data_IF_877632513086
#
_entry.id   IF_877632513086
#
_cell.length_a   1.000
_cell.length_b   1.000
_cell.length_c   1.000
_cell.angle_alpha   90.00
_cell.angle_beta   90.00
_cell.angle_gamma   90.00
#
_symmetry.space_group_name_H-M   'P 1'
#
loop_
_entity.id
_entity.type
_entity.pdbx_description
1 polymer ?
#
# COMPACT_ATOMS: atom_id res chain seq x y z
N UNK A 1 -19.52 -11.09 2.50
CA UNK A 1 -18.38 -11.46 1.37
C UNK A 1 -17.87 -12.59 1.50
N UNK A 2 -17.62 -13.40 0.55
CA UNK A 2 -16.60 -14.52 1.00
C UNK A 2 -15.15 -14.87 0.72
N UNK A 3 -14.42 -15.36 1.29
CA UNK A 3 -13.04 -15.04 1.50
C UNK A 3 -12.53 -16.16 0.21
N UNK A 4 -12.27 -15.72 -0.91
CA UNK A 4 -11.01 -16.78 -1.57
C UNK A 4 -9.52 -17.03 -1.35
N UNK A 5 -8.86 -16.07 -1.27
CA UNK A 5 -7.75 -16.23 -0.32
C UNK A 5 -7.22 -15.20 0.49
N UNK A 6 -5.39 -15.30 0.80
CA UNK A 6 -5.29 -14.29 1.70
C UNK A 6 -3.47 -14.26 1.54
N UNK A 7 -2.93 -13.87 1.70
CA UNK A 7 -1.70 -13.06 0.94
C UNK A 7 -0.82 -11.74 2.08
N UNK A 8 0.07 -11.09 1.37
CA UNK A 8 0.55 -9.91 1.66
C UNK A 8 0.44 -8.71 0.67
N UNK A 9 0.48 -7.66 1.24
CA UNK A 9 -0.41 -6.57 1.04
C UNK A 9 1.40 -5.39 0.23
N UNK A 10 1.10 -5.47 -1.27
CA UNK A 10 2.02 -4.86 -2.13
C UNK A 10 0.97 -3.47 -2.25
N UNK A 11 1.82 -2.47 -2.39
CA UNK A 11 1.33 -1.51 -2.36
C UNK A 11 2.10 -1.15 -3.87
N UNK A 12 3.20 -1.36 -4.00
CA UNK A 12 4.31 -0.59 -5.53
C UNK A 12 5.37 -1.75 -5.60
N UNK A 13 5.75 -1.29 -7.18
CA UNK A 13 6.80 -1.45 -7.12
C UNK A 13 8.02 -0.23 -7.73
N UNK A 14 9.02 -0.24 -7.59
CA UNK A 14 9.80 0.25 -8.44
C UNK A 14 11.05 -0.09 -9.15
N UNK A 15 11.07 -0.28 -10.63
CA UNK A 15 12.14 -0.42 -11.50
C UNK A 15 12.24 0.04 -11.96
N UNK A 16 13.62 0.44 -12.49
CA UNK A 16 14.65 1.54 -13.65
C UNK A 16 14.50 2.63 -12.94
N UNK A 17 13.92 2.88 -11.93
CA UNK A 17 13.55 4.42 -11.31
C UNK A 17 11.97 4.54 -11.36
N UNK A 18 11.72 3.80 -12.09
CA UNK A 18 9.94 3.78 -12.12
C UNK A 18 8.99 3.34 -11.69
N UNK A 19 8.55 4.15 -10.85
CA UNK A 19 7.25 3.27 -9.94
C UNK A 19 6.38 3.05 -10.83
N UNK A 20 5.09 1.88 -10.62
CA UNK A 20 4.05 1.19 -10.40
C UNK A 20 3.25 0.72 -9.64
N UNK A 21 2.18 1.44 -9.03
CA UNK A 21 1.44 0.91 -8.05
C UNK A 21 0.02 -0.62 -8.51
N UNK A 22 0.03 -0.51 -7.31
CA UNK A 22 -1.43 -1.37 -7.24
C UNK A 22 -2.48 -0.95 -6.36
N UNK A 23 -3.79 -0.38 -7.05
CA UNK A 23 -4.76 -0.28 -5.62
C UNK A 23 -4.86 -0.76 -5.05
N UNK A 24 -5.28 -0.32 -3.97
CA UNK A 24 -4.96 -1.78 -2.44
C UNK A 24 -7.10 -2.25 -2.37
N UNK A 25 -7.90 -1.77 -3.01
CA UNK A 25 -9.06 -2.15 -3.09
C UNK A 25 -9.07 -3.08 -3.99
N UNK A 26 -7.86 -3.46 -5.06
CA UNK A 26 -7.63 -4.64 -5.59
C UNK A 26 -7.73 -6.21 -5.65
N UNK A 27 -7.35 -6.96 -6.11
CA UNK A 27 -6.67 -8.01 -5.89
C UNK A 27 -5.00 -7.73 -6.04
N UNK A 28 -5.08 -7.33 -7.46
CA UNK A 28 -3.38 -7.14 -7.38
C UNK A 28 -2.75 -6.50 -6.90
N UNK A 29 -3.17 -6.02 -5.66
CA UNK A 29 -2.42 -5.76 -4.09
C UNK A 29 -2.09 -7.00 -2.56
N UNK A 30 -2.67 -7.84 -3.40
CA UNK A 30 -2.46 -8.75 -2.41
C UNK A 30 -1.66 -10.29 -2.62
N UNK A 31 -0.75 -10.24 -2.79
CA UNK A 31 0.43 -11.04 -3.37
C UNK A 31 0.31 -12.24 -2.20
N UNK A 32 -0.02 -13.86 -2.68
CA UNK A 32 0.08 -15.08 -2.18
C UNK A 32 1.49 -15.08 -1.61
N UNK A 33 2.62 -14.83 -1.89
CA UNK A 33 4.23 -15.03 -1.69
C UNK A 33 4.75 -13.41 -1.60
N UNK A 34 5.15 -13.20 -0.43
CA UNK A 34 6.25 -11.91 -0.07
C UNK A 34 7.48 -12.32 -0.78
N UNK A 35 8.38 -11.58 -1.23
CA UNK A 35 9.59 -11.23 -1.61
C UNK A 35 9.75 -9.71 -1.74
N UNK A 36 11.24 -9.73 -1.10
CA UNK A 36 11.73 -8.03 -1.17
C UNK A 36 12.14 -7.80 -2.61
N UNK A 37 12.07 -8.52 -3.39
CA UNK A 37 12.08 -8.51 -5.31
C UNK A 37 11.20 -9.48 -5.76
N UNK A 38 9.89 -8.80 -5.62
CA UNK A 38 8.68 -9.64 -6.36
C UNK A 38 8.62 -10.16 -7.80
N UNK A 39 9.76 -9.40 -8.83
CA UNK A 39 9.58 -9.16 -10.14
C UNK A 39 11.10 -9.28 -10.49
N UNK A 40 10.99 -9.65 -12.00
CA UNK A 40 12.12 -10.22 -12.73
C UNK A 40 11.87 -8.57 -14.15
N UNK A 41 13.55 -8.34 -14.55
CA UNK A 41 13.12 -7.40 -16.07
C UNK A 41 14.17 -8.47 -16.81
N UNK A 42 13.97 -8.13 -18.38
CA UNK A 42 14.14 -8.54 -19.87
C UNK A 42 14.91 -7.50 -20.49
N UNK A 43 15.74 -7.96 -21.44
CA UNK A 43 15.89 -6.72 -22.53
C UNK A 43 15.88 -7.19 -23.60
N UNK A 44 15.86 -6.47 -24.92
CA UNK A 44 15.66 -6.67 -26.24
C UNK A 44 16.16 -7.90 -26.41
N UNK A 45 17.33 -8.67 -25.67
CA UNK A 45 18.30 -9.43 -26.42
C UNK A 45 18.23 -10.82 -25.85
N UNK A 46 16.65 -11.22 -24.98
CA UNK A 46 16.52 -11.97 -24.35
C UNK A 46 16.83 -12.61 -23.03
N UNK A 47 18.28 -11.41 -22.94
CA UNK A 47 18.73 -11.77 -21.40
C UNK A 47 17.42 -10.94 -20.42
N UNK A 48 17.17 -11.82 -19.25
CA UNK A 48 15.75 -11.82 -17.96
C UNK A 48 17.60 -11.57 -16.15
N UNK A 49 17.06 -10.56 -15.97
CA UNK A 49 17.94 -10.27 -14.41
C UNK A 49 16.52 -10.26 -13.61
N UNK A 50 17.41 -11.11 -12.13
CA UNK A 50 16.10 -11.36 -11.12
C UNK A 50 17.66 -10.35 -10.19
N UNK A 51 16.88 -9.47 -9.40
CA UNK A 51 17.74 -8.90 -7.89
C UNK A 51 18.62 -8.58 -8.52
N UNK A 52 19.46 -8.28 -9.60
CA UNK A 52 20.50 -7.32 -10.12
C UNK A 52 21.20 -6.22 -10.35
N UNK A 53 19.93 -5.53 -9.43
CA UNK A 53 19.80 -3.74 -9.56
C UNK A 53 19.65 -3.43 -8.55
N UNK A 54 19.24 -2.01 -8.27
CA UNK A 54 19.21 -1.14 -7.58
C UNK A 54 17.54 -0.84 -7.65
N UNK A 55 16.59 -2.02 -7.56
CA UNK A 55 15.11 -1.87 -7.59
C UNK A 55 14.15 -2.37 -6.40
N UNK A 56 13.22 -1.83 -6.44
CA UNK A 56 12.63 -1.96 -5.13
C UNK A 56 11.31 -2.29 -4.97
N UNK A 57 10.72 -2.56 -4.07
CA UNK A 57 9.59 -3.43 -3.55
C UNK A 57 8.93 -2.73 -1.89
N UNK A 58 7.78 -2.27 -2.41
CA UNK A 58 6.86 -1.80 -0.80
C UNK A 58 5.67 -2.09 -0.72
N UNK A 59 5.28 -2.30 0.13
CA UNK A 59 4.30 -3.24 1.30
C UNK A 59 3.80 -2.10 2.16
N UNK A 60 2.40 -2.29 2.35
CA UNK A 60 1.96 -2.24 3.35
C UNK A 60 2.01 -2.75 4.69
N UNK A 61 2.52 -2.00 5.77
CA UNK A 61 3.15 -2.51 6.64
C UNK A 61 2.43 -2.44 8.12
N UNK A 62 2.77 -2.92 9.07
CA UNK A 62 2.27 -3.74 10.55
C UNK A 62 2.38 -2.43 11.73
N UNK A 63 1.58 -2.51 12.67
CA UNK A 63 2.04 -1.48 13.88
C UNK A 63 3.47 -1.82 14.59
N UNK A 64 3.90 -2.95 13.90
CA UNK A 64 5.50 -2.91 15.09
C UNK A 64 6.37 -1.80 14.91
N UNK A 65 7.44 -1.61 16.37
CA UNK A 65 7.88 -0.32 15.79
C UNK A 65 8.99 -0.95 15.58
N UNK A 66 9.49 0.37 14.83
CA UNK A 66 11.16 0.21 14.32
C UNK A 66 11.85 -0.04 15.25
N UNK A 67 13.26 -1.13 14.85
CA UNK A 67 14.26 -1.37 16.09
C UNK A 67 14.72 0.03 15.89
N UNK A 68 15.42 0.43 17.71
CA UNK A 68 15.82 1.16 18.30
C UNK A 68 17.42 1.58 17.25
N UNK A 69 17.73 0.55 17.03
CA UNK A 69 19.33 0.45 16.44
C UNK A 69 18.82 1.52 14.29
N UNK A 70 17.89 1.50 14.22
CA UNK A 70 17.37 1.83 12.82
C UNK A 70 18.16 1.29 11.85
N UNK A 71 18.78 0.20 12.00
CA UNK A 71 19.78 -1.22 10.97
C UNK A 71 17.99 -1.37 9.92
N UNK A 72 18.56 -1.89 8.50
CA UNK A 72 17.81 -2.66 8.08
C UNK A 72 17.37 -3.92 8.59
N UNK A 73 16.46 -4.20 8.41
CA UNK A 73 15.44 -5.80 8.85
C UNK A 73 16.18 -6.31 7.14
N UNK A 74 16.38 -7.96 7.40
CA UNK A 74 16.79 -9.28 7.02
C UNK A 74 16.07 -10.11 7.07
N UNK A 75 15.61 -11.02 6.07
CA UNK A 75 15.36 -12.65 6.50
C UNK A 75 14.01 -12.35 7.34
N UNK A 76 14.19 -12.80 7.77
CA UNK A 76 12.81 -13.45 9.22
C UNK A 76 12.31 -12.66 9.55
N UNK A 77 13.03 -11.55 10.39
CA UNK A 77 13.08 -10.21 10.89
C UNK A 77 12.40 -9.22 10.28
N UNK A 78 11.83 -9.69 9.25
CA UNK A 78 10.84 -8.74 8.02
C UNK A 78 9.83 -8.93 8.13
N UNK A 79 9.39 -10.26 8.39
CA UNK A 79 7.66 -11.05 8.64
C UNK A 79 6.58 -9.92 9.67
N UNK A 80 7.32 -9.71 10.92
CA UNK A 80 6.83 -8.86 11.63
C UNK A 80 5.46 -7.77 10.82
N UNK A 81 6.97 -7.06 10.15
CA UNK A 81 6.54 -5.97 9.41
C UNK A 81 5.38 -6.05 8.34
N UNK A 82 5.44 -6.61 7.78
CA UNK A 82 4.72 -6.94 6.38
C UNK A 82 3.19 -7.36 6.76
N UNK A 83 2.00 -6.24 6.14
CA UNK A 83 0.51 -6.37 6.74
C UNK A 83 0.23 -7.75 5.41
N UNK A 84 -1.28 -8.31 5.93
CA UNK A 84 -1.56 -9.40 5.44
C UNK A 84 -2.68 -8.66 4.50
N UNK A 85 -3.29 -9.14 3.93
CA UNK A 85 -4.69 -8.96 3.04
C UNK A 85 -5.47 -10.62 2.94
N UNK A 86 -6.12 -10.21 2.81
CA UNK A 86 -7.80 -10.92 2.33
C UNK A 86 -8.44 -10.82 0.70
N UNK A 87 -8.77 -11.83 -0.11
CA UNK A 87 -9.45 -11.04 -1.69
C UNK A 87 -10.73 -11.98 -1.23
N UNK A 88 -11.53 -11.07 -1.50
CA UNK A 88 -12.93 -11.54 -0.95
C UNK A 88 -13.92 -11.69 -2.29
N UNK A 89 -14.41 -12.40 -2.61
CA UNK A 89 -16.07 -12.40 -3.44
C UNK A 89 -16.85 -11.76 -2.88
N UNK A 90 -17.47 -10.18 -3.42
CA UNK A 90 -18.81 -9.80 -3.25
C UNK A 90 -19.67 -9.95 -4.24
N UNK A 91 -21.11 -9.90 -3.56
CA UNK A 91 -22.41 -9.76 -4.44
C UNK A 91 -22.75 -8.97 -5.39
N UNK A 92 -21.77 -7.95 -5.03
CA UNK A 92 -22.62 -6.77 -5.70
C UNK A 92 -20.83 -5.44 -5.18
N UNK A 93 -20.75 -4.48 -6.29
CA UNK A 93 -20.07 -3.49 -5.87
C UNK A 93 -19.50 -2.84 -4.92
N UNK A 94 -18.57 -2.76 -4.55
CA UNK A 94 -18.08 -1.98 -3.39
C UNK A 94 -17.26 -0.43 -3.83
N UNK A 95 -17.76 0.59 -3.00
CA UNK A 95 -16.95 1.51 -3.28
C UNK A 95 -16.82 2.52 -1.87
N UNK A 96 -15.51 3.37 -1.90
CA UNK A 96 -15.37 3.94 -0.90
C UNK A 96 -16.42 5.67 -1.19
N UNK A 97 -16.64 5.47 0.15
CA UNK A 97 -16.79 7.29 0.12
C UNK A 97 -16.41 8.16 1.50
N UNK A 98 -15.74 9.63 1.02
CA UNK A 98 -14.88 10.49 2.25
C UNK A 98 -15.91 11.68 2.40
N UNK A 99 -15.95 11.65 3.55
CA UNK A 99 -16.25 12.87 4.19
C UNK A 99 -15.91 14.11 4.08
N UNK A 100 -14.64 14.58 4.22
CA UNK A 100 -13.83 15.80 4.26
C UNK A 100 -14.05 15.92 5.45
N UNK A 101 -14.22 15.31 6.67
CA UNK A 101 -14.38 15.66 7.94
C UNK A 101 -13.88 14.67 8.95
N UNK A 102 -14.11 15.21 10.30
CA UNK A 102 -13.68 14.29 11.07
C UNK A 102 -15.13 13.33 11.68
N UNK A 103 -15.82 13.41 10.64
CA UNK A 103 -17.49 12.50 11.01
C UNK A 103 -17.35 11.37 9.98
N UNK A 104 -17.81 9.91 10.42
CA UNK A 104 -17.98 8.75 9.44
C UNK A 104 -19.05 9.22 7.88
N UNK A 105 -18.34 9.51 6.83
CA UNK A 105 -19.83 9.39 6.21
C UNK A 105 -20.82 8.54 5.83
N UNK A 106 -21.94 9.01 5.48
CA UNK A 106 -23.33 7.69 4.87
C UNK A 106 -22.92 6.89 3.93
N UNK A 107 -23.42 5.56 4.06
CA UNK A 107 -23.57 5.15 3.01
C UNK A 107 -24.21 5.83 2.25
N UNK A 108 -24.48 5.88 0.98
CA UNK A 108 -25.41 5.60 -0.21
C UNK A 108 -26.90 4.95 0.31
N UNK A 109 -27.92 5.62 -0.18
CA UNK A 109 -29.05 5.02 -0.23
C UNK A 109 -29.07 3.35 -0.47
N UNK A 110 -29.34 2.35 -0.02
CA UNK A 110 -29.38 1.14 -0.84
C UNK A 110 -28.25 0.17 -0.48
N UNK A 111 -27.22 1.33 0.03
CA UNK A 111 -25.90 0.20 0.63
C UNK A 111 -25.72 0.30 1.75
N UNK A 112 -25.09 -1.26 2.01
CA UNK A 112 -24.41 -1.93 3.38
C UNK A 112 -23.07 -1.33 3.52
N UNK A 113 -22.63 -0.56 5.09
CA UNK A 113 -21.78 -0.41 5.31
C UNK A 113 -20.71 -1.94 5.68
N UNK A 114 -19.64 -1.96 4.90
CA UNK A 114 -18.50 -3.09 5.40
C UNK A 114 -17.28 -2.24 6.00
N UNK A 115 -16.78 -1.49 5.89
CA UNK A 115 -16.10 -1.06 7.51
C UNK A 115 -15.60 0.53 7.35
N UNK A 116 -14.97 1.07 8.55
CA UNK A 116 -14.85 2.43 8.09
C UNK A 116 -13.15 2.63 8.66
N UNK A 117 -12.76 4.26 7.79
CA UNK A 117 -11.00 4.09 7.82
C UNK A 117 -11.22 5.39 7.70
N UNK A 118 -9.81 5.87 7.32
CA UNK A 118 -9.00 7.34 6.99
C UNK A 118 -8.84 7.17 5.64
N UNK A 119 -9.04 8.33 5.22
CA UNK A 119 -9.25 8.94 3.66
C UNK A 119 -7.44 8.44 3.05
N UNK A 120 -6.96 7.33 2.87
CA UNK A 120 -5.90 7.78 2.06
C UNK A 120 -5.41 7.87 0.41
N UNK A 121 -4.74 8.74 0.48
CA UNK A 121 -4.83 8.98 -1.58
C UNK A 121 -3.64 8.88 -1.56
N UNK A 122 -2.40 9.03 -1.68
CA UNK A 122 -1.35 8.79 -2.00
C UNK A 122 -0.12 8.47 -1.11
N UNK A 123 1.06 8.18 -2.16
CA UNK A 123 2.20 8.13 -0.97
C UNK A 123 3.39 8.08 -2.09
N UNK A 124 4.81 8.67 -1.26
CA UNK A 124 6.03 8.80 -2.01
C UNK A 124 7.09 8.03 -1.54
N UNK A 125 8.18 7.62 -1.54
CA UNK A 125 9.60 7.19 -1.38
C UNK A 125 10.70 7.65 -1.99
N UNK A 126 12.02 6.33 -2.67
CA UNK A 126 12.91 6.92 -2.93
C UNK A 126 12.94 7.57 -4.55
N UNK A 127 13.43 8.52 -4.37
CA UNK A 127 13.14 9.27 -5.66
C UNK A 127 12.05 10.28 -6.01
N UNK A 128 11.86 10.04 -4.87
CA UNK A 128 10.34 10.99 -4.87
C UNK A 128 9.05 10.38 -6.06
N UNK A 129 9.40 8.97 -6.14
CA UNK A 129 8.73 7.66 -6.98
C UNK A 129 7.46 7.61 -6.65
N UNK A 130 6.63 7.09 -6.73
CA UNK A 130 5.21 6.61 -5.78
C UNK A 130 4.33 6.48 -6.73
N UNK A 131 3.01 5.88 -6.38
CA UNK A 131 1.77 6.04 -6.50
C UNK A 131 0.42 6.41 -5.49
N UNK A 132 -0.47 5.92 -6.42
CA UNK A 132 -1.81 6.71 -5.21
C UNK A 132 -3.09 5.51 -5.60
N UNK A 133 -4.48 5.91 -4.48
CA UNK A 133 -5.51 4.86 -4.77
C UNK A 133 -6.13 5.89 -5.62
N UNK A 134 -7.58 5.00 -5.86
CA UNK A 134 -8.90 5.56 -6.66
C UNK A 134 -9.25 5.78 -5.39
N UNK A 135 -9.99 7.31 -5.61
CA UNK A 135 -10.68 7.61 -3.87
C UNK A 135 -12.29 6.85 -4.07
N UNK A 136 -12.71 6.50 -5.21
CA UNK A 136 -13.93 5.45 -5.05
C UNK A 136 -13.37 4.25 -5.03
N UNK A 137 -12.36 3.68 -4.71
CA UNK A 137 -11.91 2.21 -4.33
C UNK A 137 -11.53 2.36 -2.92
N UNK A 138 -12.00 1.13 -2.49
CA UNK A 138 -11.75 0.71 -0.89
C UNK A 138 -10.75 0.47 -0.72
N UNK A 139 -9.85 1.10 -1.42
CA UNK A 139 -7.70 1.10 -0.98
C UNK A 139 -8.16 2.23 -0.93
N UNK A 140 -8.53 3.34 -0.86
CA UNK A 140 -8.39 4.47 -0.31
C UNK A 140 -9.13 5.38 1.16
N UNK A 141 -9.57 3.39 1.84
CA UNK A 141 -10.41 3.47 2.80
C UNK A 141 -9.24 2.70 3.74
N UNK A 142 -8.40 2.95 4.79
CA UNK A 142 -7.32 2.50 5.65
C UNK A 142 -8.19 2.51 7.09
N UNK A 143 -9.01 1.30 7.30
CA UNK A 143 -9.06 0.67 9.04
C UNK A 143 -8.03 1.75 10.05
N UNK A 144 -7.12 1.71 10.04
CA UNK A 144 -5.95 2.15 10.84
C UNK A 144 -5.42 3.60 10.14
N UNK A 145 -5.19 4.69 10.85
CA UNK A 145 -4.50 5.78 10.19
C UNK A 145 -2.84 5.45 10.55
N UNK A 146 -1.73 5.38 9.73
CA UNK A 146 -0.32 5.46 10.30
C UNK A 146 0.40 6.67 9.54
N UNK A 147 0.90 7.49 10.11
CA UNK A 147 1.84 8.27 9.43
C UNK A 147 2.80 7.44 8.72
N UNK A 148 3.51 6.49 8.70
CA UNK A 148 3.98 5.57 7.52
C UNK A 148 3.49 4.38 7.99
N UNK A 149 2.54 4.06 6.84
CA UNK A 149 1.74 3.08 6.70
C UNK A 149 2.81 2.16 5.70
N UNK A 150 3.95 2.17 5.11
CA UNK A 150 4.32 0.92 4.49
C UNK A 150 5.95 1.21 4.49
N UNK A 151 6.36 0.05 4.32
CA UNK A 151 7.88 -0.13 4.44
C UNK A 151 8.36 -0.96 2.77
N UNK A 152 9.93 -0.12 2.82
CA UNK A 152 10.74 0.36 1.55
C UNK A 152 11.66 -1.22 1.80
N UNK A 153 11.31 -2.15 0.57
CA UNK A 153 12.58 -2.82 0.28
C UNK A 153 13.19 -3.42 -0.45
N UNK A 154 14.16 -3.80 -0.61
CA UNK A 154 15.15 -3.88 -1.94
C UNK A 154 15.91 -5.06 -2.70
N UNK A 155 16.19 -5.33 -3.49
CA UNK A 155 16.44 -6.54 -4.43
C UNK A 155 17.90 -7.22 -3.35
N UNK A 156 18.76 -6.64 -2.77
CA UNK A 156 19.18 -7.26 -1.65
C UNK A 156 19.18 -8.10 -0.95
N UNK A 157 17.38 -7.97 -0.13
CA UNK A 157 16.47 -8.45 0.87
C UNK A 157 16.66 -7.99 2.03
N UNK A 158 17.30 -6.64 2.32
CA UNK A 158 16.48 -5.58 3.25
C UNK A 158 15.25 -4.61 3.36
N UNK A 159 14.41 -4.37 4.15
CA UNK A 159 13.76 -3.67 4.48
C UNK A 159 14.00 -2.96 5.23
N UNK A 160 13.57 -1.18 5.45
CA UNK A 160 13.32 -0.17 6.41
C UNK A 160 12.50 0.36 5.78
N UNK A 161 12.40 1.91 7.20
CA UNK A 161 11.26 3.44 6.98
C UNK A 161 12.45 4.46 6.82
N UNK A 162 12.22 5.12 5.77
CA UNK A 162 13.14 6.18 5.58
C UNK A 162 12.61 7.32 5.59
N UNK A 163 13.24 8.69 6.41
CA UNK A 163 12.67 9.98 6.91
C UNK A 163 12.14 10.28 5.37
N UNK A 164 12.53 9.95 4.14
CA UNK A 164 11.87 10.69 2.91
C UNK A 164 10.34 9.90 2.30
N UNK A 165 10.30 9.00 3.05
CA UNK A 165 8.80 8.24 2.42
C UNK A 165 7.60 9.13 3.55
N UNK A 166 6.82 9.68 2.47
CA UNK A 166 5.85 10.06 2.82
C UNK A 166 4.26 9.94 2.46
N UNK A 167 3.42 9.68 3.26
CA UNK A 167 1.77 9.76 3.16
C UNK A 167 0.97 10.83 2.81
N UNK A 168 0.19 10.90 2.06
CA UNK A 168 -0.83 12.15 1.88
C UNK A 168 -2.46 11.52 2.13
N UNK A 169 -3.01 12.10 2.59
CA UNK A 169 -4.35 12.06 3.05
C UNK A 169 -5.31 13.18 3.04
N UNK A 170 -6.61 12.44 2.40
CA UNK A 170 -7.14 13.66 2.45
C UNK A 170 -7.65 14.76 3.57
N UNK A 171 -7.30 15.87 3.43
CA UNK A 171 -7.65 16.97 4.54
C UNK A 171 -9.02 17.34 5.03
N UNK A 172 -9.36 17.58 6.15
CA UNK A 172 -10.91 17.91 6.77
C UNK A 172 -11.21 19.71 6.09
N UNK A 173 -11.97 19.59 5.66
CA UNK A 173 -12.19 21.15 5.38
C UNK A 173 -13.71 21.44 5.44
N UNK A 174 -13.66 22.45 5.85
CA UNK A 174 -14.99 23.40 6.09
C UNK A 174 -15.44 24.00 5.22
N UNK A 175 -16.78 23.85 4.96
CA UNK A 175 -17.80 24.59 3.86
C UNK A 175 -17.29 26.00 3.85
N UNK A 176 -16.92 26.56 5.12
CA UNK A 176 -16.97 28.06 5.07
C UNK A 176 -15.44 28.26 4.51
N UNK A 177 -14.40 27.22 4.11
CA UNK A 177 -13.35 27.36 4.11
C UNK A 177 -13.11 27.00 2.94
N UNK A 178 -13.55 26.46 2.03
CA UNK A 178 -12.99 26.04 0.53
C UNK A 178 -12.69 27.17 -0.15
N UNK A 179 -12.76 28.61 -0.18
CA UNK A 179 -12.31 29.59 -1.39
C UNK A 179 -11.65 30.61 -0.82
#
# INVERSE_FOLDING_TARGET
TLQVYEGFSLLYVQGNKRAHGQDLGTAGSCLRRFSTMPFMFCNINNVCNFASRNDYSYWLSTPEPMPMNMEPLMGQSIQPFISRCAVCEAPAVVIAVHSQTIQIPHCPQGWDSLWIGYSFMMHTSAGAEGSGQALASPGSCLEEFRSAPFIECHGRGTCNYYANSYSFWLATVDVSDMF
#
